data_IF_964389070407
#
_entry.id   IF_964389070407
#
_cell.length_a   1.000
_cell.length_b   1.000
_cell.length_c   1.000
_cell.angle_alpha   90.00
_cell.angle_beta   90.00
_cell.angle_gamma   90.00
#
_symmetry.space_group_name_H-M   'P 1'
#
loop_
_entity.id
_entity.type
_entity.pdbx_description
1 polymer ?
#
# COMPACT_ATOMS: atom_id res chain seq x y z
N UNK A 1 -17.47 15.24 7.68
CA UNK A 1 -16.40 14.52 7.49
C UNK A 1 -17.38 13.42 6.17
N UNK A 2 -16.64 13.05 5.42
CA UNK A 2 -17.14 12.55 4.45
C UNK A 2 -17.51 11.35 4.43
N UNK A 3 -16.95 10.24 5.64
CA UNK A 3 -16.86 9.11 5.89
C UNK A 3 -18.87 8.81 6.36
N UNK A 4 -18.88 10.13 7.07
CA UNK A 4 -20.36 9.70 7.84
C UNK A 4 -21.06 10.59 6.72
N UNK A 5 -21.28 11.18 5.96
CA UNK A 5 -21.47 11.89 4.83
C UNK A 5 -22.40 10.23 3.93
N UNK A 6 -21.53 9.42 4.04
CA UNK A 6 -21.53 8.07 2.98
C UNK A 6 -22.23 7.24 3.84
N UNK A 7 -22.68 7.03 5.22
CA UNK A 7 -23.03 5.94 5.85
C UNK A 7 -21.57 4.94 6.20
N UNK A 8 -20.36 5.38 6.08
CA UNK A 8 -19.41 4.70 6.26
C UNK A 8 -19.36 4.65 7.83
N UNK A 9 -19.31 3.08 7.97
CA UNK A 9 -19.10 3.16 9.92
C UNK A 9 -17.29 2.84 10.31
N UNK A 10 -16.92 3.87 10.95
CA UNK A 10 -15.59 3.55 11.56
C UNK A 10 -15.51 2.34 12.94
N UNK A 11 -14.97 1.80 12.64
CA UNK A 11 -14.12 0.55 13.83
C UNK A 11 -13.12 1.61 14.24
N UNK A 12 -12.88 2.13 15.82
CA UNK A 12 -11.04 2.37 15.86
C UNK A 12 -10.15 1.12 16.82
N UNK A 13 -9.77 0.61 16.18
CA UNK A 13 -9.29 -0.56 16.81
C UNK A 13 -7.55 -0.36 16.27
N UNK A 14 -7.06 -1.32 16.94
CA UNK A 14 -5.55 -1.50 16.52
C UNK A 14 -5.44 -2.97 15.72
N UNK A 15 -4.83 -2.97 14.36
CA UNK A 15 -4.85 -4.10 13.36
C UNK A 15 -3.65 -5.10 14.19
N UNK A 16 -2.81 -5.28 15.27
CA UNK A 16 -2.26 -5.80 15.82
C UNK A 16 -3.03 -6.89 16.75
N UNK A 17 -4.00 -6.28 16.95
CA UNK A 17 -5.05 -6.68 18.29
C UNK A 17 -5.96 -8.13 17.83
N UNK A 18 -5.03 -9.44 17.30
CA UNK A 18 -5.97 -10.36 16.68
C UNK A 18 -7.27 -10.82 17.01
N UNK A 19 -7.54 -10.44 18.23
CA UNK A 19 -8.78 -10.72 19.52
C UNK A 19 -10.15 -9.88 18.73
N UNK A 20 -9.48 -9.01 18.57
CA UNK A 20 -10.51 -7.52 18.56
C UNK A 20 -10.56 -7.41 16.98
N UNK A 21 -9.58 -7.80 15.91
CA UNK A 21 -9.83 -7.78 14.97
C UNK A 21 -10.81 -8.83 14.07
N UNK A 22 -10.45 -10.29 15.00
CA UNK A 22 -11.94 -11.45 14.33
C UNK A 22 -12.89 -11.12 14.60
N UNK A 23 -13.08 -10.84 16.10
CA UNK A 23 -14.53 -10.31 16.44
C UNK A 23 -15.11 -9.01 15.60
N UNK A 24 -14.79 -8.04 15.14
CA UNK A 24 -15.23 -7.50 14.31
C UNK A 24 -15.56 -7.62 12.83
N UNK A 25 -14.57 -8.74 12.37
CA UNK A 25 -14.54 -9.57 10.93
C UNK A 25 -15.89 -10.35 11.16
N UNK A 26 -15.80 -11.00 12.56
CA UNK A 26 -17.20 -12.03 12.44
C UNK A 26 -18.28 -11.50 12.76
N UNK A 27 -18.50 -10.20 12.92
CA UNK A 27 -19.77 -9.25 12.64
C UNK A 27 -20.03 -8.33 11.01
N UNK A 28 -18.99 -8.52 10.49
CA UNK A 28 -19.08 -8.24 9.44
C UNK A 28 -18.71 -9.12 7.61
N UNK A 29 -18.38 -10.23 8.14
CA UNK A 29 -18.14 -10.96 7.30
C UNK A 29 -17.65 -10.40 5.98
N UNK A 30 -17.19 -9.74 5.39
CA UNK A 30 -16.46 -9.20 4.49
C UNK A 30 -15.53 -10.20 2.99
N UNK A 31 -16.29 -9.63 1.84
CA UNK A 31 -16.33 -10.53 0.64
C UNK A 31 -14.61 -9.92 0.47
N UNK A 32 -14.02 -8.69 0.60
CA UNK A 32 -13.05 -7.98 0.31
C UNK A 32 -12.70 -7.07 1.54
N UNK A 33 -10.74 -7.50 1.58
CA UNK A 33 -10.40 -6.86 2.74
C UNK A 33 -9.04 -6.21 1.70
N UNK A 34 -9.04 -4.90 1.83
CA UNK A 34 -8.14 -3.55 1.56
C UNK A 34 -6.99 -3.35 2.83
N UNK A 35 -5.90 -3.96 2.73
CA UNK A 35 -5.14 -4.13 4.14
C UNK A 35 -4.08 -2.59 3.60
N UNK A 36 -4.22 -1.88 4.52
CA UNK A 36 -3.28 -0.41 4.06
C UNK A 36 -2.45 -0.06 5.60
N UNK A 37 -2.81 -1.25 6.43
CA UNK A 37 -2.09 -0.50 7.73
C UNK A 37 -0.92 -0.99 8.42
N UNK A 38 -0.10 0.09 7.62
CA UNK A 38 1.73 -0.27 7.79
C UNK A 38 2.24 1.23 8.40
N UNK A 39 3.75 1.18 8.48
CA UNK A 39 4.50 2.15 8.70
C UNK A 39 4.49 2.68 7.24
N UNK A 40 3.96 3.80 6.51
CA UNK A 40 4.26 4.41 5.21
C UNK A 40 5.03 5.23 4.76
N UNK A 41 6.29 5.20 5.56
CA UNK A 41 7.74 6.18 5.55
C UNK A 41 8.60 5.62 5.85
N UNK A 42 9.65 5.19 4.51
CA UNK A 42 10.48 5.06 4.59
C UNK A 42 11.60 5.69 5.09
N UNK A 43 11.79 6.92 5.12
CA UNK A 43 12.55 7.17 6.60
C UNK A 43 12.18 6.94 8.25
N UNK A 44 10.69 6.77 8.18
CA UNK A 44 10.12 6.77 9.63
C UNK A 44 10.81 4.71 9.76
N UNK A 45 10.46 4.22 8.86
CA UNK A 45 10.80 2.51 8.74
C UNK A 45 12.73 2.24 8.85
N UNK A 46 13.45 3.10 8.74
CA UNK A 46 14.63 3.22 8.60
C UNK A 46 15.22 3.68 10.04
N UNK A 47 14.68 4.41 10.47
CA UNK A 47 15.04 4.73 11.72
C UNK A 47 14.56 4.21 13.41
N UNK A 48 13.08 3.48 12.49
CA UNK A 48 12.54 2.54 13.95
C UNK A 48 12.53 1.27 13.71
N UNK A 49 13.31 0.31 13.33
CA UNK A 49 13.05 -1.16 12.55
C UNK A 49 11.80 -1.86 13.39
N UNK A 50 12.36 -2.29 14.08
CA UNK A 50 11.45 -2.77 15.23
C UNK A 50 9.58 -2.36 15.18
N UNK A 51 9.49 -0.87 15.44
CA UNK A 51 8.06 -0.69 15.53
C UNK A 51 7.82 -0.65 14.01
N UNK A 52 8.28 -0.71 12.82
CA UNK A 52 8.29 -0.62 11.63
C UNK A 52 8.04 -2.42 11.19
N UNK A 53 8.37 -3.20 12.30
CA UNK A 53 8.07 -4.46 11.71
C UNK A 53 6.85 -4.75 12.30
N UNK A 54 6.60 -4.97 13.66
CA UNK A 54 5.73 -4.88 14.41
C UNK A 54 4.14 -4.42 13.85
N UNK A 55 4.39 -3.35 13.24
CA UNK A 55 2.90 -2.64 12.48
C UNK A 55 3.11 -2.52 11.37
N UNK A 56 3.81 -3.39 10.42
CA UNK A 56 3.18 -3.85 8.78
C UNK A 56 3.65 -5.45 9.12
N UNK A 57 3.99 -6.04 9.98
CA UNK A 57 3.97 -7.56 9.21
C UNK A 57 3.04 -8.43 10.43
N UNK A 58 2.82 -7.54 11.43
CA UNK A 58 1.99 -8.52 12.51
C UNK A 58 0.64 -7.93 12.05
N UNK A 59 0.43 -6.28 11.49
CA UNK A 59 -0.78 -6.21 11.36
C UNK A 59 -1.06 -6.63 10.01
N UNK A 60 -0.36 -7.33 9.08
CA UNK A 60 -0.25 -8.51 8.25
C UNK A 60 -0.63 -9.82 8.45
N UNK A 61 -0.36 -10.22 9.22
CA UNK A 61 -0.18 -11.95 9.88
C UNK A 61 -1.41 -11.37 10.09
N UNK A 62 -2.18 -10.71 11.42
CA UNK A 62 -3.29 -11.14 11.47
C UNK A 62 -4.61 -10.83 10.13
N UNK A 63 -4.28 -9.60 9.32
CA UNK A 63 -5.29 -9.35 8.39
C UNK A 63 -5.11 -11.00 7.73
N UNK A 64 -4.20 -11.44 7.26
CA UNK A 64 -4.01 -12.86 6.68
C UNK A 64 -4.88 -13.79 7.35
N UNK A 65 -4.20 -14.00 8.33
CA UNK A 65 -5.55 -15.60 8.87
C UNK A 65 -6.94 -15.11 9.30
N UNK A 66 -7.13 -13.60 9.47
CA UNK A 66 -9.08 -13.69 9.02
C UNK A 66 -8.99 -13.59 7.85
N UNK A 67 -8.36 -12.94 6.83
CA UNK A 67 -9.12 -13.24 4.98
C UNK A 67 -9.52 -14.50 5.18
N UNK A 68 -8.22 -15.42 5.31
CA UNK A 68 -8.39 -16.74 5.18
C UNK A 68 -9.43 -17.77 5.80
N UNK A 69 -9.72 -16.74 6.91
CA UNK A 69 -11.30 -17.92 7.43
C UNK A 69 -12.58 -17.29 7.25
N UNK A 70 -12.60 -16.26 6.38
CA UNK A 70 -13.77 -15.60 5.51
C UNK A 70 -13.75 -15.87 3.85
N UNK A 71 -12.68 -16.52 3.70
CA UNK A 71 -12.33 -17.16 2.21
C UNK A 71 -12.25 -15.70 1.59
N UNK A 72 -12.19 -14.27 2.23
CA UNK A 72 -11.98 -13.02 2.21
C UNK A 72 -10.81 -12.44 0.61
N UNK A 73 -11.41 -11.97 -0.41
CA UNK A 73 -10.56 -11.37 -1.42
C UNK A 73 -9.02 -10.15 -0.65
N UNK A 74 -8.08 -10.82 -0.54
CA UNK A 74 -7.35 -9.61 0.25
C UNK A 74 -6.65 -8.81 -1.11
N UNK A 75 -6.65 -7.25 -0.91
CA UNK A 75 -5.92 -6.67 -1.58
C UNK A 75 -4.85 -5.91 -0.80
N UNK A 76 -3.92 -6.37 -0.90
CA UNK A 76 -2.57 -6.17 -0.39
C UNK A 76 -1.69 -4.46 -0.94
N UNK A 77 -1.63 -3.36 -0.32
CA UNK A 77 -0.45 -2.25 -0.70
C UNK A 77 0.45 -2.41 -0.24
N UNK A 78 1.30 -2.72 -1.33
CA UNK A 78 2.47 -2.74 -1.53
C UNK A 78 3.59 -1.50 -2.01
N UNK A 79 4.52 -1.32 -2.79
CA UNK A 79 4.67 -0.10 -3.07
C UNK A 79 5.42 -0.42 -4.32
N UNK A 80 6.31 0.71 -5.37
CA UNK A 80 6.95 0.33 -6.19
C UNK A 80 8.31 0.80 -6.04
N UNK A 81 8.51 0.45 -4.39
CA UNK A 81 10.17 0.84 -3.80
C UNK A 81 10.64 -0.47 -3.45
N UNK A 82 9.61 -1.36 -3.98
CA UNK A 82 10.25 -3.24 -3.81
C UNK A 82 11.12 -3.19 -4.88
N UNK A 83 11.48 -2.70 -5.99
CA UNK A 83 11.91 -2.67 -7.06
C UNK A 83 13.61 -2.06 -7.05
N UNK A 84 13.28 -1.20 -6.01
CA UNK A 84 14.83 -0.94 -5.40
C UNK A 84 15.38 0.68 -6.25
N UNK A 85 16.36 0.34 -7.04
CA UNK A 85 17.03 1.40 -7.99
C UNK A 85 15.95 1.03 -9.66
N UNK A 86 15.72 1.87 -10.00
CA UNK A 86 15.25 1.35 -11.23
C UNK A 86 16.67 1.51 -12.26
N UNK A 87 16.73 0.12 -12.82
CA UNK A 87 18.04 -0.15 -14.14
C UNK A 87 17.49 0.14 -15.33
N UNK A 88 16.30 -0.02 -16.03
CA UNK A 88 15.80 0.38 -16.92
C UNK A 88 14.72 1.27 -16.73
N UNK A 89 14.61 1.91 -17.85
CA UNK A 89 13.28 3.15 -18.07
C UNK A 89 12.45 2.80 -17.94
N UNK A 90 11.52 1.12 -18.48
CA UNK A 90 9.85 0.91 -17.86
C UNK A 90 10.53 -0.49 -16.88
N UNK A 91 9.58 -0.24 -16.24
CA UNK A 91 9.79 -1.04 -15.04
C UNK A 91 8.26 -1.98 -15.29
N UNK A 92 8.03 -3.02 -15.00
CA UNK A 92 6.93 -3.85 -15.71
C UNK A 92 6.93 -5.31 -14.33
N UNK A 93 5.61 -5.57 -14.08
CA UNK A 93 5.33 -6.65 -12.58
C UNK A 93 6.26 -7.68 -12.61
N UNK A 94 7.19 -7.89 -13.88
CA UNK A 94 7.92 -9.23 -14.16
C UNK A 94 9.58 -8.66 -13.67
N UNK A 95 9.62 -7.41 -13.52
CA UNK A 95 10.89 -6.76 -13.03
C UNK A 95 11.21 -7.31 -11.71
N UNK A 96 12.72 -7.50 -11.48
CA UNK A 96 13.22 -8.25 -10.62
C UNK A 96 13.27 -7.31 -9.32
N UNK A 97 12.46 -8.06 -8.07
CA UNK A 97 12.06 -6.77 -7.33
C UNK A 97 13.83 -7.18 -6.19
N UNK A 98 14.63 -5.94 -5.91
CA UNK A 98 15.51 -5.60 -5.23
C UNK A 98 15.14 -4.93 -4.21
N UNK A 99 14.62 -4.46 -3.48
CA UNK A 99 14.42 -3.65 -2.28
C UNK A 99 15.28 -3.34 -1.47
N UNK A 100 15.28 -1.63 -1.39
CA UNK A 100 16.22 -0.96 -0.78
C UNK A 100 16.06 -0.47 0.89
N UNK A 101 16.83 -0.74 1.92
CA UNK A 101 15.87 -0.04 3.29
C UNK A 101 14.90 -0.73 3.53
N UNK A 102 14.25 -0.56 5.07
CA UNK A 102 13.79 -1.53 5.86
C UNK A 102 12.15 -1.18 5.20
N UNK A 103 11.44 -0.81 4.78
CA UNK A 103 10.28 0.11 4.07
C UNK A 103 10.16 -1.10 2.66
N UNK A 104 10.94 -1.39 1.94
CA UNK A 104 11.01 -2.15 0.53
C UNK A 104 11.22 -3.31 0.89
N UNK A 105 12.10 -3.40 1.77
CA UNK A 105 12.14 -5.06 1.81
C UNK A 105 10.99 -5.55 3.04
N UNK A 106 10.28 -4.71 4.13
CA UNK A 106 9.05 -5.31 4.37
C UNK A 106 8.16 -5.35 3.65
N UNK A 107 8.05 -4.39 2.39
CA UNK A 107 6.65 -4.31 1.32
C UNK A 107 7.01 -5.72 0.69
N UNK A 108 7.95 -5.77 0.30
CA UNK A 108 8.02 -7.30 -0.47
C UNK A 108 8.42 -8.77 0.40
N UNK A 109 8.81 -8.73 1.58
CA UNK A 109 8.48 -9.60 2.33
C UNK A 109 7.07 -9.90 2.52
N UNK A 110 5.99 -8.99 3.06
CA UNK A 110 5.27 -8.74 2.86
C UNK A 110 4.55 -9.77 1.68
N UNK A 111 4.55 -9.07 0.45
CA UNK A 111 4.27 -9.68 -1.36
C UNK A 111 4.61 -11.57 -0.79
N UNK A 112 5.85 -11.59 -0.52
CA UNK A 112 5.90 -13.21 -0.27
C UNK A 112 5.16 -14.11 0.76
N UNK A 113 4.80 -13.26 1.55
CA UNK A 113 3.75 -13.78 2.89
C UNK A 113 2.39 -14.23 2.39
N UNK A 114 1.64 -13.32 1.75
CA UNK A 114 0.89 -13.25 0.89
C UNK A 114 0.16 -14.06 -0.12
N UNK A 115 1.60 -14.13 -1.24
CA UNK A 115 1.87 -15.31 -2.11
C UNK A 115 1.56 -17.00 -1.53
N UNK A 116 2.71 -16.97 -0.04
CA UNK A 116 2.28 -18.04 0.42
C UNK A 116 1.23 -18.59 1.06
N UNK A 117 0.39 -18.07 1.57
CA UNK A 117 -1.51 -17.78 1.91
C UNK A 117 -1.88 -18.25 0.83
N UNK A 118 -1.83 -17.84 -0.24
CA UNK A 118 -2.41 -18.50 -1.40
C UNK A 118 -1.98 -19.76 -1.93
N UNK A 119 -0.82 -20.31 -1.68
CA UNK A 119 -0.13 -21.58 -2.32
C UNK A 119 -0.90 -23.01 -0.93
N UNK A 120 -0.87 -22.42 0.46
CA UNK A 120 -1.00 -23.53 1.00
C UNK A 120 -2.54 -23.11 1.40
N UNK A 121 -3.39 -22.46 1.28
CA UNK A 121 -4.64 -21.89 2.04
C UNK A 121 -5.59 -21.52 0.95
N UNK A 122 -5.04 -21.44 -0.22
CA UNK A 122 -5.68 -21.04 -1.26
C UNK A 122 -6.44 -19.68 -1.27
N UNK A 123 -6.15 -18.99 -0.33
CA UNK A 123 -6.31 -17.45 -0.16
C UNK A 123 -6.34 -16.37 -1.58
N UNK A 124 -7.32 -15.43 -1.89
CA UNK A 124 -7.33 -14.90 -3.23
C UNK A 124 -6.94 -13.65 -2.37
N UNK A 125 -6.14 -13.31 -3.64
CA UNK A 125 -5.60 -12.26 -3.31
C UNK A 125 -5.29 -11.23 -4.55
N UNK A 126 -4.74 -10.29 -4.32
CA UNK A 126 -4.45 -8.96 -4.68
C UNK A 126 -3.66 -8.04 -4.81
N UNK A 127 -1.87 -7.87 -5.48
CA UNK A 127 -1.12 -7.42 -5.14
C UNK A 127 -1.24 -5.84 -5.77
N UNK A 128 -1.10 -4.78 -5.08
CA UNK A 128 -1.39 -3.60 -5.90
C UNK A 128 0.49 -2.66 -5.54
N UNK A 129 1.30 -2.31 -6.62
CA UNK A 129 2.53 -1.52 -6.33
C UNK A 129 2.09 0.08 -6.43
N UNK A 130 2.00 1.10 -5.91
CA UNK A 130 1.42 2.17 -6.33
C UNK A 130 2.84 2.81 -6.20
N UNK A 131 2.97 3.80 -6.86
CA UNK A 131 4.33 5.22 -6.95
C UNK A 131 3.92 6.45 -6.22
N UNK A 132 4.41 7.33 -6.70
CA UNK A 132 4.34 8.22 -6.11
C UNK A 132 2.44 9.30 -6.12
N UNK A 133 2.11 8.29 -5.49
CA UNK A 133 0.39 9.37 -5.11
C UNK A 133 0.22 10.60 -4.70
N UNK A 134 -0.26 11.21 -5.61
CA UNK A 134 -0.86 12.94 -5.51
C UNK A 134 -1.97 12.76 -5.72
N UNK A 135 -2.45 14.26 -4.50
CA UNK A 135 -3.81 14.93 -4.99
C UNK A 135 -4.71 15.19 -3.07
N UNK A 136 -5.99 15.47 -3.23
CA UNK A 136 -6.79 15.94 -2.57
C UNK A 136 -6.61 15.43 -1.01
N UNK A 137 -6.01 15.71 0.05
CA UNK A 137 -6.25 15.59 1.16
C UNK A 137 -4.72 14.46 1.60
N UNK A 138 -3.87 15.11 0.93
CA UNK A 138 -2.28 14.02 1.15
C UNK A 138 -2.12 14.52 2.64
N UNK A 139 -2.07 14.00 3.68
CA UNK A 139 -1.80 14.52 5.05
C UNK A 139 0.19 13.94 4.86
N UNK A 140 0.45 13.36 4.11
CA UNK A 140 1.95 12.44 4.62
C UNK A 140 2.78 14.01 3.88
N UNK A 141 2.60 15.31 3.58
CA UNK A 141 3.08 15.91 2.64
C UNK A 141 4.84 15.69 1.58
N UNK A 142 4.01 14.71 0.68
CA UNK A 142 5.22 14.20 -0.20
C UNK A 142 5.92 15.46 -1.27
N UNK A 143 6.66 15.18 -1.59
CA UNK A 143 7.60 15.97 -2.62
C UNK A 143 6.81 17.08 -3.45
N UNK A 144 5.98 16.51 -4.12
CA UNK A 144 5.43 17.34 -4.74
C UNK A 144 4.49 18.57 -3.95
N UNK A 145 3.53 17.68 -3.35
CA UNK A 145 2.64 18.52 -2.25
C UNK A 145 3.46 19.54 -1.70
N UNK A 146 4.63 19.43 -1.35
CA UNK A 146 5.70 20.53 -0.39
C UNK A 146 6.10 21.65 -1.59
N UNK A 147 6.58 21.17 -2.48
CA UNK A 147 6.73 21.95 -3.93
C UNK A 147 5.79 23.22 -4.30
N UNK A 148 4.28 22.33 -4.44
CA UNK A 148 3.04 23.27 -4.34
C UNK A 148 3.01 24.18 -3.53
N UNK A 149 2.97 23.63 -1.96
CA UNK A 149 2.75 24.47 -0.81
C UNK A 149 3.93 25.57 -0.96
N UNK A 150 4.75 25.23 -0.92
CA UNK A 150 5.93 26.44 -1.20
C UNK A 150 5.82 27.05 -2.07
N UNK A 151 5.53 27.02 -3.37
CA UNK A 151 5.39 27.78 -4.37
C UNK A 151 4.14 28.91 -3.72
N UNK A 152 3.04 28.51 -3.79
CA UNK A 152 1.78 28.95 -3.49
C UNK A 152 2.06 30.06 -2.31
N UNK A 153 2.93 30.04 -1.10
CA UNK A 153 3.27 30.94 -0.13
C UNK A 153 4.51 31.27 -0.45
N UNK A 154 5.35 31.60 -1.91
CA UNK A 154 6.26 32.20 -2.42
C UNK A 154 7.62 32.06 -1.69
N UNK A 155 7.69 30.70 -1.29
CA UNK A 155 8.75 29.86 -0.21
C UNK A 155 9.82 29.74 -1.60
N UNK A 156 10.73 29.22 -0.74
CA UNK A 156 11.86 28.48 -1.68
C UNK A 156 11.58 27.14 -2.01
N UNK A 157 11.72 26.24 -2.76
CA UNK A 157 11.41 25.19 -3.15
C UNK A 157 13.21 24.38 -3.71
N UNK A 158 13.54 23.69 -2.76
CA UNK A 158 14.72 23.34 -2.45
C UNK A 158 14.85 21.51 -3.05
N UNK A 159 15.25 21.84 -4.17
CA UNK A 159 15.71 20.03 -4.24
C UNK A 159 16.99 19.52 -3.96
N UNK A 160 16.85 18.19 -3.71
CA UNK A 160 17.64 17.35 -2.70
C UNK A 160 18.46 16.70 -3.91
N UNK A 161 19.99 16.59 -4.06
CA UNK A 161 20.24 15.84 -5.29
C UNK A 161 20.95 16.60 -6.20
N UNK A 162 20.51 15.99 -7.25
CA UNK A 162 21.29 16.87 -8.67
C UNK A 162 19.88 17.04 -9.22
N UNK A 163 18.70 17.30 -8.96
CA UNK A 163 17.48 17.29 -9.71
C UNK A 163 16.85 16.53 -11.12
N UNK A 164 17.76 15.44 -11.30
CA UNK A 164 17.29 14.31 -12.05
C UNK A 164 16.74 13.23 -11.55
N UNK A 165 16.58 13.09 -10.26
CA UNK A 165 15.67 11.86 -10.04
C UNK A 165 14.08 12.15 -10.70
N UNK A 166 13.84 11.01 -11.35
CA UNK A 166 12.63 10.73 -11.83
C UNK A 166 11.46 9.75 -10.93
N UNK A 167 10.26 10.53 -10.92
CA UNK A 167 9.06 9.98 -10.24
C UNK A 167 8.22 9.95 -11.17
N UNK A 168 7.48 8.79 -11.37
CA UNK A 168 6.22 8.41 -11.46
C UNK A 168 4.95 8.52 -10.78
N UNK A 169 4.37 9.82 -10.68
CA UNK A 169 3.14 10.59 -10.07
C UNK A 169 2.12 10.29 -10.43
N UNK A 170 1.41 9.61 -9.73
CA UNK A 170 0.19 8.98 -9.73
C UNK A 170 -0.87 9.35 -9.31
N UNK A 171 -2.56 10.31 -9.98
CA UNK A 171 -3.17 10.82 -8.90
C UNK A 171 -4.04 10.15 -8.42
N UNK A 172 -4.62 10.54 -7.03
CA UNK A 172 -5.03 9.59 -6.43
C UNK A 172 -6.47 8.55 -6.73
N UNK A 173 -7.50 9.50 -7.61
CA UNK A 173 -9.01 9.17 -8.35
C UNK A 173 -8.23 8.23 -9.32
N UNK A 174 -7.09 7.98 -9.78
CA UNK A 174 -7.08 7.06 -10.99
C UNK A 174 -6.58 5.54 -10.43
N UNK A 175 -5.55 6.07 -9.32
CA UNK A 175 -5.56 4.67 -7.99
C UNK A 175 -6.77 4.12 -8.08
N UNK A 176 -7.67 4.68 -7.27
CA UNK A 176 -8.93 4.47 -6.88
C UNK A 176 -9.85 3.80 -7.78
N UNK A 177 -9.89 4.35 -9.28
CA UNK A 177 -10.45 3.62 -10.41
C UNK A 177 -9.84 2.25 -10.69
N UNK A 178 -8.79 2.20 -10.73
CA UNK A 178 -7.98 0.95 -10.73
C UNK A 178 -8.10 -0.14 -9.74
N UNK A 179 -8.27 0.35 -8.57
CA UNK A 179 -8.89 -0.41 -7.26
C UNK A 179 -10.16 -1.42 -7.12
N UNK A 180 -11.20 -0.31 -8.20
CA UNK A 180 -12.67 -0.27 -8.37
C UNK A 180 -12.51 -1.66 -9.49
N UNK A 181 -11.93 -1.63 -10.43
CA UNK A 181 -11.71 -2.42 -11.56
C UNK A 181 -10.96 -4.06 -10.77
N UNK A 182 -10.47 -3.89 -9.87
CA UNK A 182 -9.18 -4.59 -9.44
C UNK A 182 -10.27 -5.64 -8.44
N UNK A 183 -11.46 -4.73 -7.62
CA UNK A 183 -12.74 -5.61 -6.86
C UNK A 183 -14.20 -6.28 -7.89
N UNK A 184 -13.66 -5.39 -8.62
CA UNK A 184 -15.07 -5.75 -9.94
C UNK A 184 -14.43 -6.98 -10.76
N UNK A 185 -13.08 -7.07 -10.97
CA UNK A 185 -12.81 -8.29 -12.00
C UNK A 185 -12.14 -9.28 -11.70
N UNK A 186 -12.36 -11.10 -11.65
CA UNK A 186 -12.43 -11.72 -10.93
C UNK A 186 -10.31 -12.53 -11.76
N UNK A 187 -10.46 -11.68 -12.77
CA UNK A 187 -9.29 -11.58 -13.39
C UNK A 187 -7.94 -11.11 -12.90
N UNK A 188 -8.04 -10.24 -11.66
CA UNK A 188 -7.51 -9.28 -11.06
C UNK A 188 -6.85 -10.53 -9.45
N UNK A 189 -7.73 -11.72 -9.33
CA UNK A 189 -7.38 -12.36 -8.85
C UNK A 189 -6.31 -13.36 -8.54
N UNK A 190 -5.14 -13.22 -7.65
CA UNK A 190 -3.79 -14.01 -7.53
C UNK A 190 -2.62 -13.42 -8.65
N UNK A 191 -3.06 -11.90 -8.77
CA UNK A 191 -2.29 -11.18 -10.05
C UNK A 191 -1.75 -9.74 -8.65
N UNK A 192 0.09 -9.45 -9.58
CA UNK A 192 0.01 -8.11 -8.96
C UNK A 192 0.55 -7.19 -9.89
N UNK A 193 -0.22 -5.79 -9.69
CA UNK A 193 -0.33 -4.74 -10.57
C UNK A 193 0.33 -3.69 -10.20
N UNK A 194 1.26 -3.10 -11.40
CA UNK A 194 1.70 -1.88 -10.96
C UNK A 194 0.64 -0.56 -10.79
N UNK A 195 -0.14 -0.11 -9.67
CA UNK A 195 -1.03 1.05 -10.23
C UNK A 195 -0.18 2.10 -10.45
N UNK A 196 -0.05 2.58 -11.38
CA UNK A 196 0.36 4.39 -12.02
C UNK A 196 0.63 4.39 -12.61
N UNK A 197 1.06 6.10 -13.41
CA UNK A 197 0.74 7.01 -14.25
C UNK A 197 1.17 5.90 -15.91
N UNK A 198 2.25 5.25 -15.49
CA UNK A 198 3.17 4.72 -16.59
C UNK A 198 3.55 5.40 -17.79
N UNK A 199 4.19 6.57 -17.55
CA UNK A 199 4.98 7.43 -18.63
C UNK A 199 6.46 7.84 -18.00
#
# INVERSE_FOLDING_TARGET
>A
DLLHKNNIQINVDDARHYNAMTGLMNMIEPDVIIHLAAVSHANKANKDPHTTFDHSLRTLENTLDIARSFNSHLIYFSSSMVYGHFKESNVTEETICNPLGMYGSLKYAAELIVKAYNQVFDLPYTIIRPSALYGERCVSRRVGQIFIENAVQGKDITVQGDGNDKLDFTYIEDLIQGINLVIENKNSLNQTFNLTFGE
#
